data_IF_809273604472
#
_entry.id   IF_809273604472
#
_cell.length_a   1.000
_cell.length_b   1.000
_cell.length_c   1.000
_cell.angle_alpha   90.00
_cell.angle_beta   90.00
_cell.angle_gamma   90.00
#
_symmetry.space_group_name_H-M   'P 1'
#
loop_
_entity.id
_entity.type
_entity.pdbx_description
1 polymer ?
#
# COMPACT_ATOMS: atom_id res chain seq x y z
N UNK A 1 -8.76 -4.98 10.68
CA UNK A 1 -8.43 -6.09 12.80
C UNK A 1 -7.32 -6.92 12.58
N UNK A 2 -6.09 -6.28 13.50
CA UNK A 2 -4.91 -6.70 13.47
C UNK A 2 -4.98 -8.10 13.66
N UNK A 3 -4.40 -9.30 13.10
CA UNK A 3 -4.10 -10.48 13.63
C UNK A 3 -2.81 -11.04 13.67
N UNK A 4 -2.07 -11.80 14.14
CA UNK A 4 -1.02 -12.20 14.41
C UNK A 4 0.12 -11.07 14.47
N UNK A 5 1.57 -11.93 14.42
CA UNK A 5 2.64 -10.96 15.06
C UNK A 5 3.05 -10.14 13.97
N UNK A 6 3.96 -9.10 14.35
CA UNK A 6 4.79 -8.20 13.99
C UNK A 6 5.63 -8.58 13.02
N UNK A 7 5.67 -8.04 11.95
CA UNK A 7 7.28 -8.38 11.43
C UNK A 7 7.48 -7.44 9.98
N UNK A 8 8.52 -8.19 9.21
CA UNK A 8 9.28 -7.36 8.06
C UNK A 8 9.29 -7.97 7.17
N UNK A 9 8.89 -7.51 5.94
CA UNK A 9 8.93 -8.15 4.74
C UNK A 9 10.09 -9.10 4.26
N UNK A 10 10.33 -10.57 4.25
CA UNK A 10 10.83 -11.28 3.26
C UNK A 10 11.75 -10.74 2.48
N UNK A 11 13.11 -10.91 2.09
CA UNK A 11 13.63 -10.42 0.61
C UNK A 11 13.12 -11.68 -0.45
N UNK A 12 12.84 -10.58 -1.79
CA UNK A 12 11.77 -11.05 -2.92
C UNK A 12 10.20 -11.65 -2.54
N UNK A 13 9.98 -11.40 -1.49
CA UNK A 13 8.57 -11.79 -1.12
C UNK A 13 7.57 -10.43 -2.17
N UNK A 14 6.23 -10.98 -2.48
CA UNK A 14 5.00 -9.93 -3.05
C UNK A 14 4.92 -8.31 -1.52
N UNK A 15 5.28 -8.63 -0.24
CA UNK A 15 5.33 -7.55 0.91
C UNK A 15 6.51 -6.84 0.65
N UNK A 16 7.75 -7.14 0.68
CA UNK A 16 9.17 -6.52 -0.11
C UNK A 16 8.56 -5.28 -1.38
N UNK A 17 8.32 -6.14 -2.13
CA UNK A 17 8.23 -5.59 -3.65
C UNK A 17 6.74 -4.04 -3.02
N UNK A 18 5.78 -4.53 -2.36
CA UNK A 18 5.08 -3.51 -2.21
C UNK A 18 4.99 -2.32 -0.91
N UNK A 19 5.72 -2.72 -0.23
CA UNK A 19 5.82 -1.96 1.03
C UNK A 19 6.84 -0.83 0.88
N UNK A 20 8.16 -1.65 -0.12
CA UNK A 20 9.76 -1.35 0.48
C UNK A 20 10.02 -0.46 -1.05
N UNK A 21 8.86 -0.31 -2.04
CA UNK A 21 9.16 0.63 -3.65
C UNK A 21 8.24 0.84 -4.13
N UNK A 22 7.40 1.95 -2.67
CA UNK A 22 6.06 2.63 -3.36
C UNK A 22 6.64 4.23 -3.27
N UNK A 23 6.09 5.35 -3.89
CA UNK A 23 6.11 6.25 -4.30
C UNK A 23 5.15 6.85 -3.47
N UNK A 24 4.80 8.17 -3.24
CA UNK A 24 3.42 8.80 -2.87
C UNK A 24 3.34 9.74 -4.55
N UNK A 25 2.01 9.66 -4.74
CA UNK A 25 1.28 10.95 -5.74
C UNK A 25 0.80 11.48 -4.62
N UNK A 26 0.65 12.62 -5.07
CA UNK A 26 -0.71 14.07 -4.99
C UNK A 26 -0.61 14.68 -5.76
N UNK A 27 -2.04 15.62 -5.61
CA UNK A 27 -2.21 16.79 -6.19
C UNK A 27 -2.24 17.56 -5.80
N UNK A 28 -1.08 19.03 -5.94
CA UNK A 28 -1.01 20.43 -5.66
C UNK A 28 -1.15 20.76 -6.85
N UNK A 29 -1.95 22.06 -6.76
CA UNK A 29 -2.55 23.26 -7.98
C UNK A 29 -3.12 22.38 -8.99
N UNK A 30 -3.52 21.70 -8.91
CA UNK A 30 -4.22 20.67 -10.23
C UNK A 30 -3.72 20.10 -10.94
N UNK A 31 -2.41 19.78 -10.46
CA UNK A 31 -1.05 19.06 -10.88
C UNK A 31 -0.68 18.11 -10.48
N UNK A 32 -0.33 16.35 -11.10
CA UNK A 32 0.34 15.71 -10.44
C UNK A 32 1.49 15.55 -9.86
N UNK A 33 1.77 15.25 -8.75
CA UNK A 33 3.20 15.24 -8.52
C UNK A 33 3.88 13.97 -7.88
N UNK A 34 5.16 13.30 -8.24
CA UNK A 34 5.92 12.39 -7.75
C UNK A 34 6.91 12.91 -6.15
N UNK A 35 6.30 11.89 -5.76
CA UNK A 35 7.84 12.29 -4.34
C UNK A 35 8.50 10.80 -4.22
N UNK A 36 9.52 10.50 -3.71
CA UNK A 36 10.18 9.43 -3.45
C UNK A 36 10.54 9.64 -1.98
N UNK A 37 10.41 8.27 -1.47
CA UNK A 37 10.32 8.24 -0.04
C UNK A 37 11.65 7.00 0.33
N UNK A 38 12.70 7.87 1.83
CA UNK A 38 13.02 6.88 2.36
C UNK A 38 12.91 6.70 3.33
N UNK A 39 12.95 5.51 3.80
CA UNK A 39 12.28 5.11 5.42
C UNK A 39 12.96 3.40 5.42
N UNK A 40 12.60 3.37 6.84
CA UNK A 40 13.32 1.50 7.46
C UNK A 40 12.10 0.62 6.90
N UNK A 41 12.54 -0.63 6.99
CA UNK A 41 11.84 -1.71 6.40
C UNK A 41 10.34 -1.36 7.40
N UNK A 42 8.88 -1.90 6.43
CA UNK A 42 7.77 -1.78 7.37
C UNK A 42 7.56 -2.76 8.49
N UNK A 43 7.13 -2.29 9.51
CA UNK A 43 6.68 -3.19 10.29
C UNK A 43 4.90 -3.83 10.08
N UNK A 44 4.72 -4.91 9.97
CA UNK A 44 3.09 -4.75 9.33
C UNK A 44 2.76 -6.39 10.39
N UNK A 45 1.42 -6.78 10.43
CA UNK A 45 0.74 -7.96 10.76
C UNK A 45 -0.17 -8.13 9.95
N UNK A 46 -0.79 -9.60 9.95
CA UNK A 46 -2.05 -9.74 8.83
C UNK A 46 -3.07 -8.74 9.55
N UNK A 47 -4.15 -9.10 8.99
CA UNK A 47 -5.24 -8.37 9.01
C UNK A 47 -6.52 -8.90 8.73
N UNK A 48 -7.69 -8.73 9.00
CA UNK A 48 -9.12 -9.03 8.43
C UNK A 48 -9.76 -7.75 8.14
N UNK A 49 -9.72 -7.24 6.75
CA UNK A 49 -10.93 -6.13 6.48
C UNK A 49 -12.42 -7.04 6.20
N UNK A 50 -13.37 -5.80 6.45
CA UNK A 50 -14.64 -5.95 5.52
C UNK A 50 -15.09 -5.00 4.58
N UNK A 51 -15.01 -5.76 3.34
CA UNK A 51 -15.38 -4.35 2.39
C UNK A 51 -16.51 -4.30 1.83
N UNK A 52 -17.26 -3.25 1.85
CA UNK A 52 -18.36 -2.99 1.30
C UNK A 52 -18.69 -2.56 0.25
N UNK A 53 -17.56 -2.27 -0.27
CA UNK A 53 -17.60 -1.64 -2.16
C UNK A 53 -15.94 -1.40 -2.23
N UNK A 54 -16.02 -1.70 -3.46
CA UNK A 54 -14.72 -2.19 -4.19
C UNK A 54 -14.93 -1.08 -5.99
N UNK A 55 -14.78 -0.28 -6.22
CA UNK A 55 -15.03 0.11 -7.60
C UNK A 55 -13.55 0.58 -8.09
N UNK A 56 -13.02 0.28 -7.47
CA UNK A 56 -11.46 0.16 -8.42
C UNK A 56 -11.26 -1.49 -9.33
N UNK A 57 -11.63 -2.45 -8.09
CA UNK A 57 -11.79 -3.52 -9.50
C UNK A 57 -12.40 -3.87 -10.10
N UNK A 58 -13.44 -4.03 -9.95
CA UNK A 58 -15.31 -3.74 -11.16
C UNK A 58 -14.61 -3.03 -12.45
N UNK A 59 -14.21 -1.16 -12.09
CA UNK A 59 -14.32 -0.54 -13.26
C UNK A 59 -13.22 -0.85 -14.16
N UNK A 60 -12.01 -1.54 -13.41
CA UNK A 60 -10.97 -1.88 -14.74
C UNK A 60 -11.12 -3.22 -15.17
N UNK A 61 -12.03 -4.14 -14.13
CA UNK A 61 -12.54 -5.35 -14.82
C UNK A 61 -10.84 -6.41 -14.80
N UNK A 62 -10.45 -6.37 -13.49
CA UNK A 62 -9.21 -7.21 -13.55
C UNK A 62 -9.23 -8.84 -13.24
N UNK A 63 -10.38 -9.36 -13.76
CA UNK A 63 -10.23 -11.04 -13.16
C UNK A 63 -10.72 -11.37 -12.05
N UNK A 64 -11.13 -10.41 -10.74
CA UNK A 64 -11.05 -10.74 -9.65
C UNK A 64 -12.77 -10.93 -9.42
N UNK A 65 -13.03 -12.51 -8.75
CA UNK A 65 -14.12 -13.15 -8.74
C UNK A 65 -15.25 -12.61 -7.64
N UNK A 66 -14.23 -12.14 -6.45
CA UNK A 66 -14.86 -11.78 -5.35
C UNK A 66 -14.14 -10.97 -4.75
N UNK A 67 -14.74 -9.50 -5.39
CA UNK A 67 -14.23 -8.17 -5.47
C UNK A 67 -14.33 -7.29 -3.75
N UNK A 68 -14.82 -7.97 -2.84
CA UNK A 68 -15.18 -7.84 -1.44
C UNK A 68 -14.53 -8.54 -0.18
N UNK A 69 -13.92 -9.50 -0.99
CA UNK A 69 -13.06 -10.65 -0.10
C UNK A 69 -11.65 -10.47 -0.79
N UNK A 70 -10.91 -10.13 0.19
CA UNK A 70 -9.45 -9.46 -0.24
C UNK A 70 -8.67 -11.23 0.40
N UNK A 71 -8.34 -11.80 -0.48
CA UNK A 71 -6.80 -12.99 -0.16
C UNK A 71 -5.63 -12.67 0.74
N UNK A 72 -5.48 -11.33 0.36
CA UNK A 72 -4.55 -10.40 1.89
C UNK A 72 -5.07 -9.45 1.97
N UNK A 73 -4.82 -9.10 3.65
CA UNK A 73 -4.70 -7.66 4.09
C UNK A 73 -3.64 -7.87 5.06
N UNK A 74 -2.96 -6.89 5.06
CA UNK A 74 -2.20 -6.02 6.25
C UNK A 74 -2.12 -4.65 6.88
N UNK A 75 -1.74 -4.90 7.83
CA UNK A 75 -1.91 -3.64 8.72
C UNK A 75 -0.68 -3.26 9.30
N UNK A 76 -0.43 -1.63 9.61
CA UNK A 76 0.47 -1.20 10.15
C UNK A 76 0.63 -0.19 11.03
N UNK A 77 1.15 0.53 11.92
CA UNK A 77 1.29 1.39 12.57
C UNK A 77 1.58 2.58 12.06
N UNK A 78 2.65 2.66 10.48
CA UNK A 78 3.03 3.22 10.03
C UNK A 78 4.53 3.52 9.96
N UNK A 79 5.15 3.76 8.96
CA UNK A 79 6.68 3.95 9.02
C UNK A 79 6.64 5.80 9.18
N UNK A 80 7.96 6.37 9.55
CA UNK A 80 8.43 7.43 9.22
C UNK A 80 9.39 7.51 8.36
N UNK A 81 8.94 8.55 7.10
CA UNK A 81 9.37 8.76 6.01
C UNK A 81 10.62 9.81 5.89
N UNK A 82 11.55 10.08 5.28
CA UNK A 82 12.16 11.00 4.66
C UNK A 82 11.99 11.13 3.24
N UNK A 83 11.63 12.10 2.86
CA UNK A 83 10.88 12.67 1.29
C UNK A 83 12.07 13.66 0.69
N UNK A 84 11.88 13.68 -0.58
CA UNK A 84 12.48 14.66 -1.41
C UNK A 84 11.66 15.98 -1.94
N UNK A 85 11.54 16.51 -2.69
CA UNK A 85 10.90 17.57 -3.46
C UNK A 85 9.58 16.57 -4.26
N UNK A 86 8.12 17.26 -3.93
CA UNK A 86 7.46 16.51 -5.17
C UNK A 86 7.99 17.43 -6.21
N UNK A 87 8.03 16.42 -7.72
CA UNK A 87 8.21 17.05 -8.33
C UNK A 87 6.85 16.46 -9.73
N UNK A 88 6.57 17.42 -10.28
CA UNK A 88 5.68 17.71 -11.51
C UNK A 88 5.80 16.64 -12.42
N UNK A 89 4.44 15.55 -13.00
CA UNK A 89 4.77 14.62 -13.70
C UNK A 89 3.55 14.99 -14.66
#
# INVERSE_FOLDING_TARGET
KPNGALRTADKNSLEEFLFERYCLYVTYKNKTHIAYTCHEKWEFQNATAELETNSLTEFYKLGISNILEPDLAHISKGVKVKTWSAEEI
#
